data_IF_500474504027
#
_entry.id   IF_500474504027
#
_cell.length_a   1.000
_cell.length_b   1.000
_cell.length_c   1.000
_cell.angle_alpha   90.00
_cell.angle_beta   90.00
_cell.angle_gamma   90.00
#
_symmetry.space_group_name_H-M   'P 1'
#
loop_
_entity.id
_entity.type
_entity.pdbx_description
1 polymer ?
#
# COMPACT_ATOMS: atom_id res chain seq x y z
N UNK A 1 -18.07 -9.54 18.51
CA UNK A 1 -16.44 -9.61 17.83
C UNK A 1 -15.89 -8.42 18.45
N UNK A 2 -15.00 -7.93 19.14
CA UNK A 2 -14.47 -6.72 19.19
C UNK A 2 -14.84 -6.20 20.44
N UNK A 3 -16.37 -6.64 21.55
CA UNK A 3 -16.87 -5.76 22.77
C UNK A 3 -18.15 -5.69 22.11
N UNK A 4 -18.78 -5.97 20.72
CA UNK A 4 -19.89 -5.67 20.22
C UNK A 4 -20.42 -6.63 19.98
N UNK A 5 -22.07 -6.92 20.00
CA UNK A 5 -22.71 -7.73 19.41
C UNK A 5 -22.55 -7.87 17.90
N UNK A 6 -22.22 -8.88 17.12
CA UNK A 6 -21.39 -8.89 15.66
C UNK A 6 -22.47 -9.98 15.07
N UNK A 7 -23.05 -10.09 13.76
CA UNK A 7 -23.36 -11.18 12.72
C UNK A 7 -22.08 -11.01 11.45
N UNK A 8 -21.99 -12.68 11.31
CA UNK A 8 -20.97 -12.76 10.54
C UNK A 8 -21.81 -13.15 9.20
N UNK A 9 -21.60 -12.66 8.11
CA UNK A 9 -22.71 -12.46 6.43
C UNK A 9 -21.30 -12.83 5.98
N UNK A 10 -21.73 -14.65 5.19
CA UNK A 10 -21.10 -15.20 4.46
C UNK A 10 -21.71 -14.96 2.62
N UNK A 11 -22.82 -14.62 2.78
CA UNK A 11 -23.74 -15.41 1.29
C UNK A 11 -23.48 -13.96 0.51
N UNK A 12 -23.54 -14.20 -0.82
CA UNK A 12 -22.55 -13.36 -1.47
C UNK A 12 -23.67 -12.25 -1.77
N UNK A 13 -25.28 -12.79 -2.10
CA UNK A 13 -26.45 -11.58 -1.82
C UNK A 13 -26.68 -10.55 -0.68
N UNK A 14 -26.44 -10.93 0.74
CA UNK A 14 -25.95 -10.59 2.12
C UNK A 14 -24.86 -9.67 1.82
N UNK A 15 -23.60 -10.12 1.54
CA UNK A 15 -22.52 -9.42 1.44
C UNK A 15 -22.48 -8.22 0.81
N UNK A 16 -23.25 -7.92 -0.52
CA UNK A 16 -23.90 -7.01 -2.03
C UNK A 16 -24.69 -6.35 -0.64
N UNK A 17 -25.75 -6.79 -0.17
CA UNK A 17 -26.63 -5.46 0.62
C UNK A 17 -25.66 -4.86 1.59
N UNK A 18 -24.94 -5.43 2.71
CA UNK A 18 -24.36 -5.01 3.56
C UNK A 18 -23.49 -3.88 2.83
N UNK A 19 -22.71 -4.07 1.73
CA UNK A 19 -21.66 -3.69 0.87
C UNK A 19 -22.55 -1.91 0.14
N UNK A 20 -23.48 -2.07 -0.24
CA UNK A 20 -23.94 -1.32 -1.37
C UNK A 20 -25.21 -0.55 -0.26
N UNK A 21 -25.52 -0.48 0.60
CA UNK A 21 -26.76 0.10 1.59
C UNK A 21 -26.08 0.92 2.28
N UNK A 22 -25.02 2.13 2.00
CA UNK A 22 -24.46 2.97 2.73
C UNK A 22 -25.77 3.96 3.59
N UNK A 23 -26.86 3.53 3.50
CA UNK A 23 -27.98 4.07 4.47
C UNK A 23 -28.50 3.80 5.52
N UNK A 24 -27.94 2.40 6.00
CA UNK A 24 -28.46 1.41 6.73
C UNK A 24 -26.98 0.84 7.55
N UNK A 25 -26.09 0.89 6.24
CA UNK A 25 -24.62 0.38 7.01
C UNK A 25 -23.33 1.50 6.77
N UNK A 26 -22.85 1.64 7.66
CA UNK A 26 -21.32 2.81 8.12
C UNK A 26 -20.45 1.44 8.44
N UNK A 27 -19.04 2.26 7.87
CA UNK A 27 -17.93 1.35 8.02
C UNK A 27 -17.76 1.56 9.73
N UNK A 28 -17.57 0.05 10.21
CA UNK A 28 -17.19 -0.35 11.38
C UNK A 28 -16.22 -0.96 12.02
N UNK A 29 -14.82 -0.14 12.18
CA UNK A 29 -13.71 -0.87 12.50
C UNK A 29 -13.88 -0.37 13.80
N UNK A 30 -12.55 -1.42 14.56
CA UNK A 30 -12.18 -1.75 16.12
C UNK A 30 -11.94 -0.57 16.48
N UNK A 31 -12.10 -0.11 17.62
CA UNK A 31 -12.04 1.60 18.43
C UNK A 31 -10.16 1.31 18.58
N UNK A 32 -9.49 0.74 18.53
CA UNK A 32 -8.11 0.88 18.43
C UNK A 32 -7.22 1.12 16.96
N UNK A 33 -7.91 0.82 15.91
CA UNK A 33 -8.19 1.25 14.43
C UNK A 33 -8.54 2.69 14.53
N UNK A 34 -10.32 2.95 14.82
CA UNK A 34 -10.18 4.31 14.84
C UNK A 34 -8.86 5.53 15.62
N UNK A 35 -8.55 5.09 16.97
CA UNK A 35 -8.06 5.84 17.71
C UNK A 35 -6.27 6.12 17.27
N UNK A 36 -5.70 4.91 16.34
CA UNK A 36 -4.35 4.63 15.40
C UNK A 36 -4.42 5.41 14.53
N UNK A 37 -5.80 6.02 13.73
CA UNK A 37 -5.98 5.63 12.31
C UNK A 37 -5.73 7.52 11.94
N UNK A 38 -5.79 8.52 13.18
CA UNK A 38 -5.49 10.12 13.38
C UNK A 38 -6.93 10.51 12.79
N UNK A 39 -6.85 11.35 12.13
CA UNK A 39 -7.95 12.89 12.55
C UNK A 39 -8.72 12.57 10.67
N UNK A 40 -7.82 12.07 9.66
CA UNK A 40 -8.50 11.67 8.32
C UNK A 40 -8.26 10.03 8.05
N UNK A 41 -8.75 9.61 8.98
CA UNK A 41 -9.20 8.10 8.84
C UNK A 41 -9.80 7.66 7.39
N UNK A 42 -9.98 7.18 6.81
CA UNK A 42 -10.83 6.73 5.67
C UNK A 42 -11.56 5.85 6.38
N UNK A 43 -11.89 5.25 7.54
CA UNK A 43 -12.47 4.17 8.31
C UNK A 43 -13.22 4.91 8.77
N UNK A 44 -12.95 6.19 9.77
CA UNK A 44 -14.04 7.10 11.15
C UNK A 44 -14.51 8.34 10.30
N UNK A 45 -14.35 8.42 9.52
CA UNK A 45 -14.79 9.69 8.91
C UNK A 45 -16.43 9.81 8.31
N UNK A 46 -17.31 10.79 8.26
CA UNK A 46 -18.25 10.49 7.58
C UNK A 46 -18.36 10.05 6.64
N UNK A 47 -19.40 9.73 5.69
CA UNK A 47 -19.71 9.42 4.55
C UNK A 47 -19.33 10.39 3.24
N UNK A 48 -19.48 11.74 3.20
CA UNK A 48 -19.35 13.00 2.72
C UNK A 48 -17.96 13.22 2.75
N UNK A 49 -16.99 13.23 4.04
CA UNK A 49 -15.65 13.20 3.90
C UNK A 49 -14.57 12.19 3.41
N UNK A 50 -15.57 11.21 3.57
CA UNK A 50 -14.93 9.73 2.93
C UNK A 50 -14.58 9.88 1.26
N UNK A 51 -16.14 10.62 0.45
CA UNK A 51 -16.32 10.99 -0.98
C UNK A 51 -15.20 11.74 -1.12
N UNK A 52 -15.22 12.85 -0.29
CA UNK A 52 -13.73 14.05 -0.50
C UNK A 52 -12.66 13.61 -0.79
N UNK A 53 -12.23 13.00 0.23
CA UNK A 53 -10.92 12.51 0.39
C UNK A 53 -10.72 11.48 -0.88
N UNK A 54 -11.77 10.44 -1.07
CA UNK A 54 -11.41 9.41 -2.15
C UNK A 54 -11.35 10.12 -3.17
N UNK A 55 -11.77 11.34 -3.58
CA UNK A 55 -11.83 12.34 -4.82
C UNK A 55 -10.80 12.72 -4.70
N UNK A 56 -9.92 13.64 -3.41
CA UNK A 56 -8.61 13.96 -3.41
C UNK A 56 -7.10 13.09 -3.95
N UNK A 57 -7.36 11.56 -3.58
CA UNK A 57 -6.36 10.63 -3.29
C UNK A 57 -6.73 9.88 -4.69
N UNK A 58 -7.57 9.49 -5.30
CA UNK A 58 -7.86 9.04 -6.94
C UNK A 58 -6.92 9.10 -7.77
N UNK A 59 -6.52 10.21 -8.34
CA UNK A 59 -5.64 10.63 -9.10
C UNK A 59 -3.98 10.33 -8.70
N UNK A 60 -3.40 10.76 -7.59
CA UNK A 60 -2.29 10.10 -6.95
C UNK A 60 -1.96 8.98 -6.44
N UNK A 61 -3.47 8.06 -6.82
CA UNK A 61 -2.84 6.65 -6.13
C UNK A 61 -3.02 5.83 -7.65
N UNK A 62 -4.22 5.99 -8.40
CA UNK A 62 -4.62 5.77 -9.84
C UNK A 62 -4.69 6.82 -10.97
N UNK A 63 -4.33 7.53 -11.04
CA UNK A 63 -3.75 8.39 -12.05
C UNK A 63 -2.90 7.97 -13.27
N UNK A 64 -3.13 8.07 -14.57
CA UNK A 64 -2.03 7.65 -15.44
C UNK A 64 -1.00 8.12 -15.47
N UNK A 65 -0.64 9.56 -14.98
CA UNK A 65 0.50 9.81 -14.73
C UNK A 65 1.84 8.97 -13.20
N UNK A 66 0.67 9.31 -12.46
CA UNK A 66 0.99 8.97 -10.90
C UNK A 66 1.80 7.29 -11.45
N UNK A 67 0.98 6.79 -11.93
CA UNK A 67 1.12 4.98 -12.29
C UNK A 67 2.73 4.99 -13.53
N UNK A 68 2.49 5.74 -14.28
CA UNK A 68 3.78 6.14 -15.12
C UNK A 68 4.78 6.36 -14.31
N UNK A 69 5.31 6.73 -13.55
CA UNK A 69 6.32 7.38 -12.40
C UNK A 69 6.35 6.07 -12.01
N UNK A 70 5.26 5.56 -11.41
CA UNK A 70 5.72 4.41 -10.21
C UNK A 70 6.47 3.77 -10.85
N UNK A 71 5.75 3.07 -11.99
CA UNK A 71 6.28 1.73 -12.61
C UNK A 71 7.86 1.59 -12.60
N UNK A 72 8.22 2.81 -12.95
CA UNK A 72 9.79 3.21 -13.41
C UNK A 72 10.47 2.77 -12.17
N UNK A 73 9.98 3.36 -10.83
CA UNK A 73 10.88 3.03 -9.64
C UNK A 73 10.37 1.94 -8.95
N UNK A 74 9.38 1.26 -9.37
CA UNK A 74 8.82 -0.28 -9.35
C UNK A 74 10.12 -0.97 -9.76
N UNK A 75 10.50 -0.69 -11.62
CA UNK A 75 11.38 -1.87 -11.53
C UNK A 75 12.31 -1.81 -11.28
N UNK A 76 12.91 -0.53 -11.42
CA UNK A 76 14.33 -0.22 -10.52
C UNK A 76 14.46 -0.75 -9.09
N UNK A 77 13.69 -1.02 -8.17
CA UNK A 77 13.68 -1.60 -7.05
C UNK A 77 13.95 -3.39 -7.29
N UNK A 78 13.03 -3.56 -8.04
CA UNK A 78 12.87 -5.16 -8.31
C UNK A 78 13.62 -5.40 -8.96
N UNK A 79 14.52 -4.79 -10.17
CA UNK A 79 15.94 -5.41 -10.57
C UNK A 79 16.94 -5.56 -9.75
N UNK A 80 17.17 -4.55 -8.56
CA UNK A 80 18.05 -4.58 -7.39
C UNK A 80 18.14 -5.48 -6.49
N UNK A 81 16.38 -5.99 -6.54
CA UNK A 81 16.28 -6.94 -5.34
C UNK A 81 16.13 -8.26 -5.96
N UNK A 82 16.18 -8.54 -7.23
CA UNK A 82 16.52 -9.54 -7.79
C UNK A 82 18.31 -10.18 -8.12
N UNK A 83 18.93 -9.44 -8.36
CA UNK A 83 20.60 -9.05 -8.23
C UNK A 83 20.75 -9.28 -6.98
N UNK A 84 20.72 -8.39 -6.16
CA UNK A 84 20.82 -8.94 -4.18
C UNK A 84 20.10 -10.45 -4.20
N UNK A 85 19.25 -10.85 -4.29
CA UNK A 85 19.04 -12.54 -4.30
C UNK A 85 19.57 -13.43 -4.78
N UNK A 86 19.92 -12.74 -6.23
CA UNK A 86 21.05 -13.97 -7.19
C UNK A 86 22.10 -14.25 -6.83
N UNK A 87 22.50 -12.72 -6.02
CA UNK A 87 24.08 -12.92 -5.04
C UNK A 87 23.83 -13.52 -4.14
N UNK A 88 23.11 -14.06 -3.64
CA UNK A 88 22.78 -14.78 -2.02
C UNK A 88 23.44 -16.13 -2.03
N UNK A 89 24.37 -16.99 -1.61
CA UNK A 89 24.99 -18.27 -1.79
C UNK A 89 24.28 -19.42 -1.12
N UNK A 90 23.69 -18.98 -0.42
CA UNK A 90 21.97 -19.63 0.41
C UNK A 90 21.32 -19.11 0.69
N UNK A 91 20.02 -20.66 0.80
CA UNK A 91 18.54 -20.23 0.66
C UNK A 91 18.49 -19.54 1.85
N UNK A 92 17.58 -18.43 1.40
CA UNK A 92 16.86 -17.18 2.00
C UNK A 92 15.78 -17.69 2.04
N UNK A 93 14.67 -16.66 3.24
CA UNK A 93 13.33 -16.72 3.18
C UNK A 93 12.71 -16.15 2.17
N UNK A 94 12.05 -16.08 1.21
CA UNK A 94 11.68 -15.65 0.28
C UNK A 94 10.46 -14.47 0.97
N UNK A 95 9.44 -14.94 1.85
CA UNK A 95 8.69 -13.68 2.02
C UNK A 95 9.34 -12.71 2.89
N UNK A 96 10.34 -12.74 3.60
CA UNK A 96 10.68 -11.94 4.36
C UNK A 96 11.59 -11.09 3.26
N UNK A 97 12.01 -11.56 2.24
CA UNK A 97 12.94 -10.36 1.30
C UNK A 97 11.74 -9.77 0.40
N UNK A 98 10.62 -10.46 0.13
CA UNK A 98 10.10 -9.67 -0.54
C UNK A 98 9.22 -8.81 0.37
N UNK A 99 8.81 -9.08 1.63
CA UNK A 99 8.40 -7.69 2.47
C UNK A 99 9.54 -6.41 2.63
N UNK A 100 10.24 -6.81 2.47
CA UNK A 100 11.77 -5.49 2.26
C UNK A 100 11.21 -4.84 0.91
N UNK A 101 11.38 -6.03 -0.29
CA UNK A 101 11.30 -5.31 -1.72
C UNK A 101 10.08 -4.25 -1.50
N UNK A 102 9.04 -4.82 -1.21
CA UNK A 102 7.35 -4.09 -1.02
C UNK A 102 7.70 -2.78 -0.33
N UNK A 103 8.33 -2.94 0.71
CA UNK A 103 8.08 -1.42 1.67
C UNK A 103 9.05 -0.51 1.01
N UNK A 104 10.56 -1.26 0.29
CA UNK A 104 11.13 0.14 -0.55
C UNK A 104 10.52 0.57 -1.49
N UNK A 105 9.73 -0.05 -2.28
CA UNK A 105 9.12 0.62 -3.50
C UNK A 105 7.40 1.37 -2.65
N UNK A 106 6.76 0.98 -1.71
CA UNK A 106 5.73 1.83 -1.05
C UNK A 106 6.09 3.25 -0.28
N UNK A 107 7.48 2.90 -0.30
CA UNK A 107 8.11 4.23 0.67
C UNK A 107 8.57 5.11 -0.22
N UNK A 108 9.03 4.67 -1.02
CA UNK A 108 9.73 5.60 -2.74
C UNK A 108 8.02 6.34 -3.28
N UNK A 109 7.58 5.23 -3.27
CA UNK A 109 6.23 6.13 -4.31
C UNK A 109 5.41 7.33 -3.35
N UNK A 110 5.76 6.66 -1.92
CA UNK A 110 5.07 7.82 -0.88
C UNK A 110 5.54 8.84 -0.17
N UNK A 111 6.91 8.82 -0.78
CA UNK A 111 8.10 9.80 -0.09
C UNK A 111 9.31 10.15 -1.00
N UNK A 112 9.51 9.62 -1.92
CA UNK A 112 10.84 9.59 -2.80
C UNK A 112 11.67 8.90 -1.89
N UNK A 113 13.18 9.33 -2.34
CA UNK A 113 13.94 8.55 -2.14
C UNK A 113 14.20 9.56 -0.73
N UNK A 114 14.18 7.93 0.42
CA UNK A 114 14.84 8.43 1.66
C UNK A 114 15.94 7.64 2.22
N UNK A 115 16.74 8.08 3.28
CA UNK A 115 17.76 7.07 3.36
C UNK A 115 17.83 5.85 4.17
N UNK A 116 18.19 4.88 4.01
CA UNK A 116 18.35 3.66 4.65
C UNK A 116 17.65 3.30 6.34
N UNK A 117 18.31 4.50 6.67
CA UNK A 117 18.50 4.79 8.44
C UNK A 117 16.84 4.87 8.21
N UNK A 118 16.12 5.91 7.80
CA UNK A 118 14.81 6.18 7.62
C UNK A 118 14.39 5.87 7.28
N UNK A 119 14.11 4.54 6.38
CA UNK A 119 13.25 3.27 5.77
C UNK A 119 12.99 2.62 7.04
N UNK A 120 14.13 2.19 7.34
CA UNK A 120 14.32 1.13 8.20
C UNK A 120 13.97 1.19 9.90
N UNK A 121 13.92 2.43 10.07
CA UNK A 121 13.48 3.22 11.74
C UNK A 121 11.70 2.83 11.32
N UNK A 122 11.45 3.16 9.97
CA UNK A 122 9.84 3.29 9.62
C UNK A 122 9.79 2.23 9.75
N UNK A 123 10.16 1.19 8.96
CA UNK A 123 9.73 0.06 8.95
C UNK A 123 9.61 -0.93 10.66
N UNK A 124 10.64 -1.01 11.37
CA UNK A 124 10.52 -1.40 12.74
C UNK A 124 9.83 -0.50 13.34
N UNK A 125 9.17 0.44 13.00
CA UNK A 125 7.87 0.99 13.85
C UNK A 125 6.86 0.56 14.18
N UNK A 126 6.65 -0.08 12.37
CA UNK A 126 5.48 -0.61 11.71
C UNK A 126 4.88 -1.80 12.71
N UNK A 127 5.73 -2.73 12.62
CA UNK A 127 5.72 -3.97 13.82
C UNK A 127 4.92 -4.07 14.88
N UNK A 128 5.01 -2.79 15.95
CA UNK A 128 3.90 -2.65 16.94
C UNK A 128 3.02 -1.89 16.66
N UNK A 129 3.39 -1.18 15.63
CA UNK A 129 1.89 0.35 15.03
C UNK A 129 0.83 -0.88 14.64
N UNK A 130 1.05 -1.77 13.34
CA UNK A 130 0.44 -3.14 13.05
C UNK A 130 -0.60 -3.94 14.08
N UNK A 131 0.27 -4.27 15.24
CA UNK A 131 -0.16 -4.69 16.79
C UNK A 131 -1.54 -4.07 17.19
N UNK A 132 -1.14 -3.00 17.28
CA UNK A 132 -2.12 -2.23 17.92
C UNK A 132 -3.21 -1.99 17.44
N UNK A 133 -3.07 -2.00 15.97
CA UNK A 133 -4.72 -1.48 15.03
C UNK A 133 -5.11 -2.85 15.32
N UNK A 134 -5.03 -4.32 15.47
CA UNK A 134 -5.88 -5.39 15.41
C UNK A 134 -5.90 -5.71 17.25
N UNK A 135 -5.78 -4.95 18.07
CA UNK A 135 -5.64 -5.45 19.72
C UNK A 135 -6.58 -4.30 20.12
N UNK A 136 -7.06 -5.07 21.27
CA UNK A 136 -7.68 -3.74 22.48
C UNK A 136 -7.14 -2.73 22.84
N UNK A 137 -8.24 -1.53 22.68
CA UNK A 137 -7.91 0.01 22.93
C UNK A 137 -7.30 0.34 24.57
N UNK A 138 -6.28 -0.77 24.96
CA UNK A 138 -6.09 -0.52 26.23
C UNK A 138 -4.79 0.08 26.26
N UNK A 139 -4.87 1.33 26.75
CA UNK A 139 -3.54 2.49 26.78
C UNK A 139 -2.92 2.23 28.22
N UNK A 140 -2.41 1.07 28.52
CA UNK A 140 -1.84 0.88 29.74
C UNK A 140 -0.41 -0.18 28.91
N UNK A 141 0.91 0.31 30.16
CA UNK A 141 2.41 0.05 29.67
C UNK A 141 2.35 -1.92 29.60
N UNK A 142 3.06 -2.33 28.61
CA UNK A 142 3.27 -3.76 28.47
C UNK A 142 1.59 -4.39 27.07
N UNK A 143 0.85 -3.75 27.48
CA UNK A 143 -0.23 -3.84 25.83
C UNK A 143 0.28 -3.09 24.54
N UNK A 144 -0.08 -3.90 23.86
CA UNK A 144 -0.08 -3.82 22.30
C UNK A 144 -0.29 -2.57 21.59
N UNK A 145 -1.02 -2.26 22.24
CA UNK A 145 -2.21 -0.71 22.03
C UNK A 145 -1.53 0.42 22.67
N UNK A 146 -0.93 0.55 23.56
CA UNK A 146 0.37 1.33 24.48
C UNK A 146 1.29 1.48 23.50
N UNK A 147 2.09 0.79 23.23
CA UNK A 147 2.94 0.71 21.98
C UNK A 147 2.81 0.95 20.72
N UNK A 148 1.67 0.55 20.37
CA UNK A 148 1.25 1.29 18.72
C UNK A 148 1.47 2.52 19.35
N UNK A 149 0.71 3.08 19.91
CA UNK A 149 0.46 4.66 20.35
C UNK A 149 1.72 5.68 20.21
N UNK A 150 3.08 5.02 20.99
CA UNK A 150 4.11 5.37 20.90
C UNK A 150 5.05 5.55 19.45
N UNK A 151 4.57 4.51 18.71
CA UNK A 151 4.93 3.87 17.12
C UNK A 151 4.46 5.19 16.51
N UNK A 152 3.22 5.41 16.39
CA UNK A 152 2.48 6.66 15.76
C UNK A 152 2.76 7.51 15.81
N UNK A 153 3.20 7.93 17.28
CA UNK A 153 3.42 9.23 17.24
C UNK A 153 5.10 9.50 16.30
N UNK A 154 6.27 8.45 16.84
CA UNK A 154 7.61 8.46 16.01
C UNK A 154 7.04 8.50 14.79
N UNK A 155 6.28 7.34 14.25
CA UNK A 155 6.12 7.82 12.65
C UNK A 155 5.54 9.27 11.65
N UNK A 156 4.25 9.41 12.52
CA UNK A 156 4.41 10.80 12.17
C UNK A 156 4.81 12.18 12.16
N UNK A 157 5.98 11.77 13.18
CA UNK A 157 7.41 13.14 13.43
C UNK A 157 7.74 13.18 12.35
N UNK A 158 8.73 11.31 12.01
CA UNK A 158 9.41 11.10 10.51
C UNK A 158 8.75 11.65 9.02
N UNK A 159 7.46 10.77 9.36
CA UNK A 159 6.41 12.09 7.68
C UNK A 159 6.72 12.79 7.73
N UNK A 160 6.17 13.69 9.15
CA UNK A 160 6.22 15.53 9.09
C UNK A 160 7.51 15.78 8.70
N UNK A 161 8.76 15.67 9.19
CA UNK A 161 9.71 15.93 8.97
C UNK A 161 10.45 15.62 7.43
N UNK A 162 9.51 15.15 6.87
CA UNK A 162 9.65 14.46 5.05
C UNK A 162 9.08 15.65 4.37
N UNK A 163 7.51 15.90 5.10
CA UNK A 163 7.02 16.88 4.27
C UNK A 163 7.16 18.25 4.47
N UNK A 164 7.74 18.47 5.45
CA UNK A 164 8.23 19.87 5.70
C UNK A 164 9.25 19.88 5.13
N UNK A 165 10.51 19.04 4.89
CA UNK A 165 11.60 19.46 3.80
C UNK A 165 11.60 19.46 2.47
N UNK A 166 10.37 19.10 2.21
CA UNK A 166 9.48 18.88 0.62
C UNK A 166 8.95 20.56 0.59
N UNK A 167 8.40 20.92 1.79
CA UNK A 167 7.90 22.51 1.80
C UNK A 167 8.74 23.45 1.43
N UNK A 168 10.10 23.05 2.13
CA UNK A 168 11.23 24.36 2.39
C UNK A 168 11.90 24.36 0.75
N UNK A 169 11.79 22.90 -0.04
CA UNK A 169 11.93 23.28 -1.50
C UNK A 169 11.68 23.88 -2.42
N UNK A 170 12.95 25.15 -3.00
CA UNK A 170 12.32 25.84 -3.88
C UNK A 170 11.46 24.64 -5.12
N UNK A 171 10.62 25.26 -5.80
CA UNK A 171 10.57 24.54 -7.40
C UNK A 171 11.53 24.62 -8.43
N UNK A 172 12.73 25.18 -8.01
CA UNK A 172 14.04 25.09 -8.98
C UNK A 172 14.20 23.70 -8.34
N UNK A 173 14.43 23.45 -7.37
CA UNK A 173 15.15 22.17 -6.63
C UNK A 173 14.29 21.07 -6.34
N UNK A 174 12.65 21.48 -6.97
CA UNK A 174 11.80 19.82 -7.27
C UNK A 174 12.40 19.60 -8.54
N UNK A 175 13.68 19.25 -8.69
CA UNK A 175 14.26 18.33 -10.20
C UNK A 175 13.68 16.97 -10.40
N UNK A 176 13.13 16.39 -8.93
CA UNK A 176 12.51 15.21 -9.35
C UNK A 176 11.19 14.81 -9.92
N UNK A 177 10.78 13.66 -9.85
CA UNK A 177 9.26 13.08 -10.26
C UNK A 177 9.08 13.06 -9.40
N UNK A 178 7.46 13.08 -9.14
CA UNK A 178 6.62 14.30 -8.21
C UNK A 178 6.40 12.71 -7.21
N UNK A 179 6.23 12.54 -6.10
CA UNK A 179 5.93 11.59 -4.94
C UNK A 179 4.76 11.23 -4.73
N UNK A 180 3.41 10.61 -4.18
CA UNK A 180 2.75 11.22 -3.58
C UNK A 180 2.26 12.25 -2.35
N UNK A 181 3.42 12.55 -1.40
CA UNK A 181 3.00 13.79 -0.89
C UNK A 181 2.84 14.73 -1.10
N UNK A 182 4.02 15.09 -2.48
CA UNK A 182 3.65 16.12 -3.43
C UNK A 182 2.34 16.58 -4.19
N UNK A 183 1.75 14.89 -5.05
CA UNK A 183 0.83 14.93 -5.21
C UNK A 183 -0.47 15.41 -4.66
N UNK A 184 -0.14 15.09 -3.02
CA UNK A 184 -1.24 15.25 -2.22
C UNK A 184 -1.14 16.88 -1.72
N UNK A 185 -0.25 17.04 -1.40
CA UNK A 185 0.43 18.47 -1.54
C UNK A 185 -0.33 19.44 -2.34
N UNK A 186 -0.52 19.12 -3.25
CA UNK A 186 -1.27 19.91 -4.61
C UNK A 186 -2.62 19.60 -4.90
N UNK A 187 -3.09 18.51 -4.53
CA UNK A 187 -4.93 18.16 -4.49
C UNK A 187 -5.43 19.13 -4.06
N UNK A 188 -6.62 19.48 -4.69
CA UNK A 188 -7.78 21.04 -4.67
C UNK A 188 -9.01 19.91 -4.60
N UNK A 189 -9.86 19.91 -3.86
CA UNK A 189 -11.27 19.57 -3.74
C UNK A 189 -12.19 20.48 -4.69
N UNK A 190 -13.34 20.11 -5.18
CA UNK A 190 -14.05 20.89 -6.25
C UNK A 190 -14.15 22.59 -5.58
N UNK A 191 -14.28 22.85 -4.11
CA UNK A 191 -14.40 24.02 -4.13
C UNK A 191 -12.88 24.73 -3.88
N UNK A 192 -12.26 23.74 -4.12
CA UNK A 192 -10.29 24.77 -3.86
C UNK A 192 -10.09 24.34 -2.85
N UNK A 193 -10.32 23.48 -1.84
CA UNK A 193 -9.81 23.28 -0.87
C UNK A 193 -8.62 22.18 -0.76
N UNK A 194 -7.78 22.75 0.23
CA UNK A 194 -6.15 21.52 -0.14
C UNK A 194 -6.69 20.61 1.11
N UNK A 195 -5.37 19.34 1.23
CA UNK A 195 -5.14 18.82 2.49
C UNK A 195 -4.58 20.15 3.41
N UNK A 196 -4.72 19.43 4.68
CA UNK A 196 -3.95 20.19 5.46
C UNK A 196 -2.66 19.22 5.94
N UNK A 197 -1.36 19.37 6.45
CA UNK A 197 -0.29 18.87 6.30
C UNK A 197 -0.56 17.29 7.54
N UNK A 198 -1.24 17.70 8.23
CA UNK A 198 -1.02 16.44 9.17
C UNK A 198 -2.10 15.56 8.54
N UNK A 199 -3.56 16.08 7.63
CA UNK A 199 -3.78 15.04 7.05
C UNK A 199 -3.35 14.32 5.81
N UNK A 200 -2.57 14.94 5.23
CA UNK A 200 -1.32 14.30 4.06
C UNK A 200 -0.52 13.13 4.86
N UNK A 201 0.27 13.32 5.94
CA UNK A 201 0.73 12.58 6.90
C UNK A 201 0.07 11.60 7.19
N UNK A 202 -0.99 11.84 7.70
CA UNK A 202 -2.43 10.51 8.59
C UNK A 202 -2.89 9.30 6.97
N UNK A 203 -2.75 10.33 5.82
CA UNK A 203 -2.66 9.95 4.46
C UNK A 203 -1.30 8.80 4.33
N UNK A 204 -0.67 9.10 4.41
CA UNK A 204 0.59 8.60 3.71
C UNK A 204 1.01 7.48 5.02
N UNK A 205 0.60 7.75 6.42
CA UNK A 205 0.31 6.37 6.79
C UNK A 205 -0.51 5.43 7.29
N UNK A 206 -1.32 5.63 6.90
CA UNK A 206 -2.50 4.96 5.88
C UNK A 206 -1.90 3.69 5.16
N UNK A 207 -1.46 4.67 3.85
CA UNK A 207 -1.19 3.48 2.90
C UNK A 207 -0.49 3.24 2.85
N UNK A 208 0.70 3.31 3.90
CA UNK A 208 2.09 2.47 3.90
C UNK A 208 2.00 1.52 5.12
N UNK A 209 0.75 1.64 5.78
CA UNK A 209 0.08 0.30 6.28
C UNK A 209 -0.78 -0.85 6.06
N UNK A 210 -1.39 -0.28 4.77
CA UNK A 210 -2.29 -1.11 4.16
C UNK A 210 -1.51 -1.79 2.38
N UNK A 211 -0.77 -0.88 2.19
CA UNK A 211 -0.12 -1.08 0.89
C UNK A 211 1.02 -2.78 0.60
N UNK A 212 2.01 -2.44 1.69
CA UNK A 212 3.36 -3.08 1.32
C UNK A 212 3.13 -4.63 2.03
N UNK A 213 2.56 -4.79 3.18
CA UNK A 213 2.02 -6.32 3.74
C UNK A 213 1.31 -6.89 2.08
N UNK A 214 0.03 -6.42 2.06
CA UNK A 214 -0.73 -6.99 1.42
C UNK A 214 -0.21 -6.92 -0.13
N UNK A 215 0.69 -6.67 -0.54
CA UNK A 215 1.17 -6.82 -1.73
C UNK A 215 2.20 -7.85 -1.76
N UNK A 216 2.84 -8.17 -0.50
CA UNK A 216 4.08 -9.07 -0.60
C UNK A 216 3.42 -10.75 -0.34
N UNK A 217 2.09 -10.54 0.53
CA UNK A 217 1.06 -11.76 0.89
C UNK A 217 0.71 -12.07 -0.54
N UNK A 218 0.29 -11.40 -1.44
CA UNK A 218 0.08 -11.47 -3.14
C UNK A 218 0.78 -11.98 -3.92
N UNK A 219 2.25 -11.39 -3.63
CA UNK A 219 2.83 -11.86 -4.66
C UNK A 219 3.52 -13.63 -3.93
N UNK A 220 3.46 -13.71 -2.78
CA UNK A 220 4.02 -14.90 -2.55
C UNK A 220 2.87 -15.90 -2.58
N UNK A 221 1.58 -16.05 -3.11
CA UNK A 221 1.00 -16.75 -3.10
C UNK A 221 0.72 -16.79 -5.10
N UNK A 222 1.19 -15.45 -5.68
CA UNK A 222 1.15 -15.67 -6.88
C UNK A 222 2.88 -16.73 -7.02
N UNK A 223 3.39 -16.29 -6.89
CA UNK A 223 5.03 -17.35 -6.86
C UNK A 223 4.44 -18.62 -6.50
N UNK A 224 4.02 -18.87 -5.34
CA UNK A 224 3.19 -20.68 -5.23
C UNK A 224 2.68 -21.15 -6.18
N UNK A 225 1.89 -20.50 -6.70
CA UNK A 225 0.80 -21.03 -7.48
C UNK A 225 1.45 -21.15 -8.98
N UNK A 226 2.41 -20.19 -9.38
CA UNK A 226 2.57 -20.19 -10.49
C UNK A 226 4.31 -21.70 -10.68
N UNK A 227 4.71 -21.67 -9.60
CA UNK A 227 5.84 -22.60 -8.98
C UNK A 227 5.21 -23.94 -9.00
N UNK A 228 4.01 -24.02 -7.98
CA UNK A 228 3.22 -25.54 -8.16
C UNK A 228 2.16 -25.85 -9.68
N UNK A 229 2.29 -24.83 -10.85
CA UNK A 229 1.31 -25.19 -11.94
C UNK A 229 2.35 -24.92 -12.90
N UNK A 230 3.04 -25.83 -13.53
CA UNK A 230 4.46 -25.13 -14.52
C UNK A 230 3.48 -25.08 -15.84
N UNK A 231 2.35 -25.48 -16.37
CA UNK A 231 1.21 -25.12 -17.53
C UNK A 231 1.05 -23.19 -16.98
N UNK A 232 0.73 -23.32 -15.91
CA UNK A 232 0.40 -21.95 -15.88
C UNK A 232 1.44 -20.99 -15.73
N UNK A 233 2.84 -21.56 -15.00
CA UNK A 233 3.70 -20.44 -15.45
C UNK A 233 4.61 -20.56 -16.93
N UNK A 234 4.55 -21.90 -17.82
CA UNK A 234 4.55 -21.60 -18.68
C UNK A 234 4.06 -20.54 -19.92
N UNK A 235 2.22 -20.68 -19.94
CA UNK A 235 1.56 -19.56 -20.12
C UNK A 235 1.71 -17.90 -19.76
N UNK A 236 2.17 -17.70 -18.81
CA UNK A 236 2.30 -16.36 -18.05
C UNK A 236 3.69 -15.81 -19.04
N UNK A 237 4.86 -16.98 -19.22
CA UNK A 237 6.02 -16.66 -19.45
C UNK A 237 6.16 -16.63 -21.12
N UNK A 238 5.57 -17.13 -21.26
CA UNK A 238 5.04 -16.68 -23.00
C UNK A 238 4.23 -16.12 -23.44
N UNK A 239 3.31 -15.18 -22.65
CA UNK A 239 2.83 -13.52 -22.52
C UNK A 239 3.94 -12.83 -21.95
N UNK A 240 4.75 -12.71 -21.09
CA UNK A 240 5.51 -11.50 -21.21
C UNK A 240 6.55 -11.83 -22.16
N UNK A 241 7.35 -12.78 -22.61
CA UNK A 241 8.49 -13.35 -23.93
C UNK A 241 7.21 -12.60 -25.62
N UNK A 242 6.29 -12.49 -25.57
CA UNK A 242 5.62 -12.23 -26.59
C UNK A 242 5.22 -10.15 -26.61
N UNK A 243 4.84 -9.95 -25.37
CA UNK A 243 5.24 -8.27 -25.24
C UNK A 243 6.38 -7.99 -25.45
N UNK A 244 7.51 -8.41 -24.83
CA UNK A 244 8.82 -8.26 -25.27
C UNK A 244 9.30 -8.01 -26.60
N UNK A 245 9.36 -9.14 -27.46
CA UNK A 245 9.29 -9.02 -28.78
C UNK A 245 8.78 -8.05 -29.64
N UNK A 246 7.65 -7.36 -28.85
CA UNK A 246 6.96 -6.34 -29.63
C UNK A 246 7.44 -5.36 -29.00
N UNK A 247 7.91 -5.11 -28.36
CA UNK A 247 8.83 -3.93 -27.52
C UNK A 247 9.54 -3.21 -28.77
N UNK A 248 9.39 -1.81 -29.05
CA UNK A 248 10.46 -1.29 -29.75
C UNK A 248 11.96 -1.03 -29.13
N UNK A 249 12.83 -1.68 -29.64
CA UNK A 249 14.46 -1.98 -29.71
C UNK A 249 14.84 -0.01 -28.92
N UNK A 250 14.36 0.76 -28.94
CA UNK A 250 14.29 1.66 -27.78
C UNK A 250 14.34 2.17 -26.84
N UNK A 251 13.09 0.95 -26.65
CA UNK A 251 12.63 1.73 -25.26
C UNK A 251 13.35 0.91 -24.20
N UNK A 252 13.14 1.63 -23.18
CA UNK A 252 13.71 0.97 -22.03
C UNK A 252 13.08 1.12 -21.00
N UNK A 253 12.64 -0.21 -20.33
CA UNK A 253 11.97 -0.76 -19.15
C UNK A 253 10.36 -1.11 -19.45
N UNK A 254 9.64 -1.38 -18.55
CA UNK A 254 8.22 -1.64 -18.43
C UNK A 254 7.15 -0.14 -18.84
N UNK A 255 6.55 -0.07 -19.28
CA UNK A 255 5.54 0.83 -19.77
C UNK A 255 3.80 0.26 -19.34
N UNK A 256 3.09 1.16 -18.69
CA UNK A 256 1.99 0.97 -18.33
C UNK A 256 0.66 0.27 -19.48
N UNK A 257 1.31 0.72 -20.80
CA UNK A 257 0.47 0.03 -21.78
C UNK A 257 0.81 -1.42 -21.88
N UNK A 258 2.51 -2.16 -21.30
CA UNK A 258 2.74 -3.37 -21.45
C UNK A 258 2.14 -4.21 -20.58
N UNK A 259 2.22 -3.58 -19.34
CA UNK A 259 0.96 -4.41 -18.09
C UNK A 259 0.02 -4.34 -18.13
N UNK A 260 -0.93 -3.72 -18.99
CA UNK A 260 -2.49 -3.65 -19.28
C UNK A 260 -2.61 -4.85 -20.13
N UNK A 261 -1.44 -5.01 -21.27
CA UNK A 261 -1.36 -6.34 -21.77
C UNK A 261 -0.92 -7.65 -20.98
N UNK A 262 -0.80 -7.78 -19.98
CA UNK A 262 -0.52 -8.71 -19.31
C UNK A 262 -2.19 -9.51 -18.80
N UNK A 263 -2.53 -10.25 -19.81
CA UNK A 263 -4.19 -10.70 -19.50
C UNK A 263 -4.49 -11.68 -18.55
N UNK A 264 -3.14 -12.56 -19.30
CA UNK A 264 -2.82 -14.09 -18.19
C UNK A 264 -2.32 -13.84 -17.09
N UNK A 265 -1.29 -13.12 -16.92
CA UNK A 265 -0.87 -12.60 -15.52
C UNK A 265 -1.77 -11.93 -14.24
N UNK A 266 -2.43 -10.88 -15.27
CA UNK A 266 -3.84 -10.54 -14.22
C UNK A 266 -4.50 -11.66 -13.81
N UNK A 267 -5.07 -12.55 -14.44
CA UNK A 267 -6.32 -14.02 -13.95
C UNK A 267 -5.50 -14.27 -12.79
N UNK A 268 -3.67 -14.84 -12.50
CA UNK A 268 -2.97 -15.19 -11.66
C UNK A 268 -3.18 -14.26 -10.76
N UNK A 269 -3.02 -13.21 -10.78
CA UNK A 269 -2.86 -12.04 -9.99
C UNK A 269 -4.55 -12.16 -9.34
N UNK A 270 -5.32 -11.86 -10.22
CA UNK A 270 -6.71 -12.00 -9.24
C UNK A 270 -6.87 -12.92 -8.46
N UNK A 271 -6.48 -14.33 -8.65
CA UNK A 271 -6.78 -15.41 -8.33
C UNK A 271 -5.86 -15.27 -6.48
N UNK A 272 -4.43 -14.79 -6.61
CA UNK A 272 -3.49 -14.74 -5.50
C UNK A 272 -4.42 -13.68 -4.71
N UNK A 273 -4.46 -12.73 -5.05
CA UNK A 273 -5.45 -11.51 -3.98
C UNK A 273 -6.23 -12.21 -3.33
N UNK A 274 -7.26 -12.80 -4.05
CA UNK A 274 -8.04 -14.01 -3.72
C UNK A 274 -8.03 -14.72 -2.50
N UNK A 275 -7.07 -15.25 -2.56
CA UNK A 275 -6.82 -16.39 -1.57
C UNK A 275 -5.76 -15.58 -0.22
N UNK A 276 -5.23 -13.91 -0.38
CA UNK A 276 -4.84 -13.25 0.28
C UNK A 276 -6.28 -12.66 1.34
N UNK A 277 -7.36 -12.17 0.92
CA UNK A 277 -8.25 -12.07 1.18
C UNK A 277 -9.13 -13.48 2.04
N UNK A 278 -9.56 -14.08 1.58
CA UNK A 278 -9.98 -15.47 2.18
C UNK A 278 -8.80 -15.50 3.74
N UNK A 279 -7.65 -15.52 3.66
CA UNK A 279 -6.96 -15.27 4.82
C UNK A 279 -7.23 -14.58 5.69
N UNK A 280 -7.28 -13.15 4.97
CA UNK A 280 -7.62 -12.21 6.16
C UNK A 280 -8.18 -12.32 6.55
N UNK A 281 -9.72 -12.58 6.09
CA UNK A 281 -10.93 -12.80 7.04
C UNK A 281 -11.20 -13.85 7.99
N UNK A 282 -10.12 -14.65 7.73
CA UNK A 282 -10.04 -15.66 8.95
C UNK A 282 -8.89 -15.74 10.30
N UNK A 283 -8.36 -14.63 9.76
CA UNK A 283 -7.22 -14.22 11.14
C UNK A 283 -7.37 -12.80 11.87
N UNK A 284 -8.70 -12.58 11.50
CA UNK A 284 -9.65 -11.30 12.35
C UNK A 284 -10.76 -11.97 13.72
#
# INVERSE_FOLDING_TARGET
MFGCPSIIVCRPEICRRVLTNDEHFTLGYPESTNLLGGRISLHSVSNEEHKRLRRLIASPINGHEALTMYIQHTEDIVIDSFDEWASMKQPFEFYTEIKKATFKIMTHIFMGSVNDSTLWTTHNLYADYRKGLMSMAINIPGFAFHKALKARKKMVKVLQSILDKKREMTESKHQGTKDMMDLLSEAEDEDGRKLEDEDIVDLILLFLSAGFDSSAVSILWAIIHLTENPEALRKAKEEQEEIIKRRPSNQIGLKLKEIKQMEYLAKVWSFSVFQFFVIALFQL
#
